data_IF_598054360759
#
_entry.id   IF_598054360759
#
_cell.length_a   1.000
_cell.length_b   1.000
_cell.length_c   1.000
_cell.angle_alpha   90.00
_cell.angle_beta   90.00
_cell.angle_gamma   90.00
#
_symmetry.space_group_name_H-M   'P 1'
#
loop_
_entity.id
_entity.type
_entity.pdbx_description
1 polymer ?
#
# COMPACT_ATOMS: atom_id res chain seq x y z
N UNK A 1 26.03 0.67 -10.50
CA UNK A 1 26.38 -0.46 -9.77
C UNK A 1 26.86 -1.43 -10.64
N UNK A 2 28.26 -1.97 -10.31
CA UNK A 2 28.89 -3.41 -10.84
C UNK A 2 28.36 -4.07 -9.96
N UNK A 3 28.42 -4.94 -10.84
CA UNK A 3 27.98 -6.73 -10.50
C UNK A 3 29.14 -7.65 -11.02
N UNK A 4 30.01 -8.03 -10.13
CA UNK A 4 30.90 -8.85 -10.92
C UNK A 4 30.88 -10.07 -9.80
N UNK A 5 30.57 -11.11 -10.83
CA UNK A 5 30.50 -12.72 -10.17
C UNK A 5 31.54 -13.40 -11.05
N UNK A 6 31.61 -14.68 -9.79
CA UNK A 6 32.95 -15.39 -11.08
C UNK A 6 32.59 -16.47 -11.73
N UNK A 7 30.91 -17.16 -11.56
CA UNK A 7 30.37 -18.43 -12.29
C UNK A 7 28.53 -17.36 -12.37
N UNK A 8 28.49 -16.06 -11.69
CA UNK A 8 27.12 -15.55 -12.17
C UNK A 8 27.07 -14.68 -13.20
N UNK A 9 26.14 -14.02 -13.02
CA UNK A 9 25.79 -13.25 -14.47
C UNK A 9 26.64 -11.47 -13.94
N UNK A 10 27.47 -11.15 -14.66
CA UNK A 10 28.51 -10.37 -14.20
C UNK A 10 27.71 -9.05 -15.42
N UNK A 11 27.27 -7.84 -14.29
CA UNK A 11 26.66 -7.05 -15.25
C UNK A 11 26.59 -5.44 -14.79
N UNK A 12 26.42 -4.43 -15.42
CA UNK A 12 26.79 -2.91 -15.07
C UNK A 12 25.38 -2.31 -15.59
N UNK A 13 24.67 -1.40 -14.16
CA UNK A 13 23.39 -0.63 -14.38
C UNK A 13 23.97 0.71 -14.45
N UNK A 14 23.07 1.56 -14.67
CA UNK A 14 23.31 3.02 -14.95
C UNK A 14 23.03 3.38 -13.58
N UNK A 15 22.79 4.76 -13.51
CA UNK A 15 22.01 5.48 -11.83
C UNK A 15 20.86 6.03 -12.11
N UNK A 16 20.03 5.80 -13.40
CA UNK A 16 18.88 6.18 -13.20
C UNK A 16 18.12 5.44 -13.31
N UNK A 17 17.88 4.46 -11.95
CA UNK A 17 17.17 3.14 -11.55
C UNK A 17 17.21 2.16 -12.51
N UNK A 18 18.63 1.54 -12.66
CA UNK A 18 19.22 0.41 -13.54
C UNK A 18 18.95 0.06 -14.26
N UNK A 19 19.28 1.53 -15.65
CA UNK A 19 19.54 1.21 -16.88
C UNK A 19 20.69 0.14 -17.08
N UNK A 20 20.54 -0.99 -18.13
CA UNK A 20 21.97 -1.85 -18.37
C UNK A 20 22.77 -1.04 -19.25
N UNK A 21 23.67 -0.94 -18.89
CA UNK A 21 24.76 -0.16 -19.53
C UNK A 21 26.10 -1.84 -20.62
N UNK A 22 25.79 -1.78 -21.55
CA UNK A 22 26.01 -3.32 -22.40
C UNK A 22 25.27 -4.26 -22.37
N UNK A 23 25.75 -5.44 -22.98
CA UNK A 23 25.69 -6.53 -22.89
C UNK A 23 26.37 -7.15 -21.25
N UNK A 24 25.29 -7.94 -20.98
CA UNK A 24 25.80 -8.85 -19.22
C UNK A 24 26.81 -9.70 -19.73
N UNK A 25 27.19 -9.97 -18.71
CA UNK A 25 28.36 -11.06 -19.15
C UNK A 25 27.80 -12.40 -18.53
N UNK A 26 27.43 -13.49 -19.45
CA UNK A 26 27.01 -14.22 -19.21
C UNK A 26 27.69 -15.36 -18.10
N UNK A 27 27.34 -16.81 -17.60
CA UNK A 27 27.54 -17.51 -16.56
C UNK A 27 28.97 -18.99 -17.47
N UNK A 28 28.77 -19.05 -19.16
CA UNK A 28 29.61 -20.14 -19.66
C UNK A 28 30.96 -19.68 -20.59
N UNK A 29 31.09 -18.34 -19.80
CA UNK A 29 32.62 -17.78 -20.15
C UNK A 29 33.41 -17.33 -19.47
N UNK A 30 34.22 -17.73 -19.59
CA UNK A 30 35.59 -16.67 -18.95
C UNK A 30 36.05 -16.05 -19.69
N UNK A 31 35.82 -14.45 -18.95
CA UNK A 31 35.57 -13.18 -19.97
C UNK A 31 35.73 -11.95 -18.91
N UNK A 32 36.24 -10.94 -19.60
CA UNK A 32 36.20 -9.48 -19.26
C UNK A 32 36.13 -8.41 -20.21
N UNK A 33 34.98 -7.75 -19.41
CA UNK A 33 34.39 -6.62 -20.58
C UNK A 33 34.80 -5.06 -19.19
N UNK A 34 35.17 -4.57 -20.11
CA UNK A 34 35.10 -2.90 -20.37
C UNK A 34 34.59 -2.20 -20.57
N UNK A 35 33.85 -1.39 -19.20
CA UNK A 35 32.15 0.21 -19.44
C UNK A 35 33.28 1.50 -19.07
N UNK A 36 32.35 2.15 -19.70
CA UNK A 36 32.45 3.47 -19.14
C UNK A 36 30.81 3.47 -18.45
N UNK A 37 30.93 4.12 -17.28
CA UNK A 37 29.85 4.51 -16.60
C UNK A 37 29.77 5.97 -15.68
N UNK A 38 28.83 6.52 -16.45
CA UNK A 38 28.43 7.92 -16.21
C UNK A 38 28.16 7.68 -14.10
N UNK A 39 28.90 8.50 -13.77
CA UNK A 39 28.64 9.05 -12.52
C UNK A 39 27.61 10.00 -11.64
N UNK A 40 26.93 10.15 -10.67
CA UNK A 40 25.96 11.12 -10.34
C UNK A 40 26.11 11.11 -8.86
N UNK A 41 26.20 12.57 -8.77
CA UNK A 41 26.32 12.98 -7.32
C UNK A 41 25.12 13.25 -6.54
N UNK A 42 23.68 12.99 -7.23
CA UNK A 42 22.44 13.55 -7.18
C UNK A 42 22.07 12.04 -5.75
N UNK A 43 21.12 12.50 -5.24
CA UNK A 43 19.97 11.68 -4.33
C UNK A 43 18.96 11.64 -4.15
N UNK A 44 18.28 10.15 -4.46
CA UNK A 44 17.03 9.94 -4.55
C UNK A 44 16.20 10.46 -3.02
N UNK A 45 15.08 10.52 -2.92
CA UNK A 45 14.18 10.68 -2.21
C UNK A 45 13.97 9.78 -1.14
N UNK A 46 14.02 8.14 -1.65
CA UNK A 46 14.30 6.95 -1.02
C UNK A 46 15.64 7.06 0.05
N UNK A 47 16.71 7.37 -0.96
CA UNK A 47 17.76 7.73 0.71
C UNK A 47 17.89 8.78 1.45
N UNK A 48 16.84 9.85 1.04
CA UNK A 48 16.62 10.98 2.15
C UNK A 48 15.11 10.40 3.59
N UNK A 49 14.70 10.04 2.90
CA UNK A 49 13.27 9.70 3.53
C UNK A 49 13.48 8.28 3.93
N UNK A 50 13.77 7.35 3.54
CA UNK A 50 13.93 5.68 3.54
C UNK A 50 12.75 5.32 3.59
N UNK A 51 12.09 4.26 4.00
CA UNK A 51 10.83 3.46 3.62
C UNK A 51 10.12 4.31 4.33
N UNK A 52 9.99 4.91 5.29
CA UNK A 52 9.14 6.15 6.25
C UNK A 52 8.18 6.05 5.97
N UNK A 53 8.16 6.88 4.41
CA UNK A 53 7.33 7.02 3.62
C UNK A 53 6.50 6.12 3.17
N UNK A 54 6.66 4.64 2.71
CA UNK A 54 6.18 3.91 2.76
C UNK A 54 4.69 3.23 3.89
N UNK A 55 5.89 3.52 5.52
CA UNK A 55 5.56 2.68 6.63
C UNK A 55 4.15 3.80 6.59
N UNK A 56 4.19 5.11 7.03
CA UNK A 56 3.70 6.19 6.68
C UNK A 56 2.00 6.05 6.06
N UNK A 57 2.04 5.61 4.20
CA UNK A 57 0.91 5.74 4.13
C UNK A 57 0.30 4.24 4.48
N UNK A 58 0.83 3.22 4.52
CA UNK A 58 0.34 2.42 5.20
C UNK A 58 -0.63 2.43 7.20
N UNK A 59 0.33 3.02 7.65
CA UNK A 59 0.47 3.47 9.20
C UNK A 59 -1.31 3.85 9.38
N UNK A 60 -1.24 5.63 8.24
CA UNK A 60 -2.42 5.93 8.56
C UNK A 60 -3.14 5.60 8.21
N UNK A 61 -4.18 4.93 6.99
CA UNK A 61 -4.92 4.22 7.03
C UNK A 61 -5.55 3.13 7.77
N UNK A 62 -4.30 2.15 8.20
CA UNK A 62 -4.52 0.99 9.43
C UNK A 62 -5.02 1.43 10.45
N UNK A 63 -4.27 2.41 10.60
CA UNK A 63 -4.75 3.03 12.03
C UNK A 63 -6.00 3.82 12.46
N UNK A 64 -6.12 4.41 11.21
CA UNK A 64 -8.02 4.87 11.18
C UNK A 64 -9.12 3.59 10.97
N UNK A 65 -8.78 2.61 10.39
CA UNK A 65 -9.61 1.12 10.03
C UNK A 65 -9.42 1.02 11.78
N UNK A 66 -8.50 0.72 12.06
CA UNK A 66 -8.78 -0.20 13.36
C UNK A 66 -9.34 0.77 14.63
N UNK A 67 -9.23 2.24 14.62
CA UNK A 67 -9.82 3.42 15.78
C UNK A 67 -11.66 3.35 14.91
N UNK A 68 -11.97 3.15 13.48
CA UNK A 68 -13.13 3.33 13.60
C UNK A 68 -13.78 1.80 14.05
N UNK A 69 -13.09 0.92 13.67
CA UNK A 69 -13.51 -0.99 13.86
C UNK A 69 -13.59 -0.79 15.58
N UNK A 70 -12.87 -0.44 16.19
CA UNK A 70 -13.06 -0.38 17.72
C UNK A 70 -14.04 0.36 18.06
N UNK A 71 -14.36 1.78 17.73
CA UNK A 71 -15.32 2.49 17.72
C UNK A 71 -16.84 1.55 17.72
N UNK A 72 -17.01 0.80 16.24
CA UNK A 72 -18.21 0.12 16.17
C UNK A 72 -18.39 -1.33 17.04
N UNK A 73 -17.01 -2.03 17.76
CA UNK A 73 -17.73 -2.43 19.06
C UNK A 73 -17.56 -2.41 19.86
N UNK A 74 -17.43 -1.16 20.23
CA UNK A 74 -17.56 -0.04 21.60
C UNK A 74 -19.01 0.36 21.73
N UNK A 75 -19.92 0.41 20.58
CA UNK A 75 -20.78 1.06 20.25
C UNK A 75 -22.02 -0.10 20.83
N UNK A 76 -22.68 -0.02 21.78
CA UNK A 76 -23.89 -1.01 21.96
C UNK A 76 -24.70 -1.09 20.84
N UNK A 77 -25.20 -2.26 20.43
CA UNK A 77 -26.27 -1.97 19.24
C UNK A 77 -27.65 -1.12 19.92
N UNK A 78 -27.92 -0.35 18.48
CA UNK A 78 -29.17 0.33 19.06
C UNK A 78 -30.11 -0.85 19.23
N UNK A 79 -30.97 -0.61 20.47
CA UNK A 79 -31.38 -1.75 20.86
C UNK A 79 -32.91 -1.68 19.95
N UNK A 80 -33.21 -2.90 19.79
CA UNK A 80 -34.40 -3.27 18.75
C UNK A 80 -35.44 -2.35 19.10
N UNK A 81 -35.97 -1.83 17.71
CA UNK A 81 -36.95 -0.82 17.77
C UNK A 81 -37.93 -1.47 18.15
N UNK A 82 -38.65 -0.98 19.77
CA UNK A 82 -39.69 -1.33 20.27
C UNK A 82 -41.06 -1.46 19.12
N UNK A 83 -41.24 -2.82 19.47
CA UNK A 83 -42.67 -2.77 18.38
C UNK A 83 -43.51 -1.72 18.52
N UNK A 84 -43.86 -1.14 17.25
CA UNK A 84 -44.81 0.20 17.07
C UNK A 84 -46.49 -0.44 17.52
N UNK A 85 -46.37 0.62 18.93
CA UNK A 85 -47.92 -0.24 19.56
C UNK A 85 -48.78 0.57 18.41
N UNK A 86 -49.31 -0.49 17.74
CA UNK A 86 -50.62 -0.27 16.99
C UNK A 86 -51.90 0.24 17.88
N UNK A 87 -51.67 1.51 17.22
CA UNK A 87 -52.94 1.87 18.04
C UNK A 87 -54.33 1.98 17.37
N UNK A 88 -54.87 0.79 17.76
CA UNK A 88 -56.77 0.85 17.05
C UNK A 88 -57.15 1.63 17.43
N UNK A 89 -57.44 2.60 15.83
CA UNK A 89 -58.02 3.76 15.72
C UNK A 89 -60.01 2.89 15.81
N UNK A 90 -60.30 3.20 16.69
CA UNK A 90 -61.45 2.73 16.86
C UNK A 90 -62.85 4.16 16.23
N UNK A 91 -63.46 3.78 14.80
CA UNK A 91 -64.03 4.58 14.40
C UNK A 91 -65.05 4.72 14.64
N UNK A 92 -65.76 6.25 14.95
CA UNK A 92 -66.45 6.26 15.80
C UNK A 92 -68.16 5.63 14.85
N UNK A 93 -68.94 4.97 15.59
CA UNK A 93 -70.14 4.56 14.76
C UNK A 93 -71.25 5.91 14.59
N UNK A 94 -71.91 6.39 12.98
CA UNK A 94 -72.65 7.05 12.52
C UNK A 94 -73.93 6.88 13.64
N UNK A 95 -74.57 7.68 14.31
CA UNK A 95 -75.81 7.82 14.47
C UNK A 95 -76.50 7.79 12.96
N UNK A 96 -77.47 6.89 13.03
CA UNK A 96 -78.51 6.94 12.24
C UNK A 96 -80.07 7.43 12.85
N UNK A 97 -80.38 8.18 11.81
CA UNK A 97 -81.78 8.96 12.09
C UNK A 97 -82.75 9.32 13.41
#
# INVERSE_FOLDING_TARGET
MVHATLTGTSAVYGPGGGEKVGAPLGTDVSAAAVFDVPLTTGTTLHVRVGDWAVYAALALPAGLGAAEGLRLLRRPAPGSPAALARTARGWPARPGR
#
